data_IF_517915978919
#
_entry.id   IF_517915978919
#
_cell.length_a   1.000
_cell.length_b   1.000
_cell.length_c   1.000
_cell.angle_alpha   90.00
_cell.angle_beta   90.00
_cell.angle_gamma   90.00
#
_symmetry.space_group_name_H-M   'P 1'
#
loop_
_entity.id
_entity.type
_entity.pdbx_description
1 polymer ?
#
# COMPACT_ATOMS: atom_id res chain seq x y z
N UNK A 1 -29.07 50.42 -33.16
CA UNK A 1 -29.10 49.31 -33.08
C UNK A 1 -28.10 48.89 -32.74
N UNK A 2 -28.30 49.00 -30.93
CA UNK A 2 -27.10 49.16 -29.98
C UNK A 2 -27.36 47.69 -29.26
N UNK A 3 -25.87 46.79 -29.85
CA UNK A 3 -25.25 45.67 -29.05
C UNK A 3 -25.11 45.71 -27.83
N UNK A 4 -25.45 45.48 -26.81
CA UNK A 4 -24.99 44.92 -25.57
C UNK A 4 -23.94 43.86 -25.32
N UNK A 5 -22.53 43.83 -24.96
CA UNK A 5 -22.41 42.92 -24.86
C UNK A 5 -22.34 42.50 -23.77
N UNK A 6 -22.32 41.17 -23.58
CA UNK A 6 -22.84 40.70 -22.54
C UNK A 6 -21.55 40.06 -22.31
N UNK A 7 -20.61 40.48 -21.11
CA UNK A 7 -18.50 39.82 -20.28
C UNK A 7 -19.67 38.48 -19.47
N UNK A 8 -19.64 37.41 -19.79
CA UNK A 8 -19.89 36.56 -18.87
C UNK A 8 -18.49 35.97 -18.52
N UNK A 9 -18.37 36.71 -16.92
CA UNK A 9 -17.13 36.42 -15.92
C UNK A 9 -17.37 34.94 -15.84
N UNK A 10 -16.40 34.11 -16.47
CA UNK A 10 -16.55 32.61 -16.10
C UNK A 10 -15.34 32.48 -14.53
N UNK A 11 -15.76 33.03 -13.74
CA UNK A 11 -15.43 32.25 -12.21
C UNK A 11 -14.77 31.08 -11.95
N UNK A 12 -13.26 30.53 -12.02
CA UNK A 12 -12.85 29.53 -11.98
C UNK A 12 -13.57 28.75 -10.52
N UNK A 13 -14.42 27.70 -10.40
CA UNK A 13 -14.18 27.28 -9.30
C UNK A 13 -13.10 26.32 -8.42
N UNK A 14 -11.85 27.43 -8.11
CA UNK A 14 -11.31 26.95 -6.96
C UNK A 14 -11.78 25.58 -6.16
N UNK A 15 -11.61 24.59 -6.19
CA UNK A 15 -11.92 23.61 -5.26
C UNK A 15 -11.53 23.98 -3.51
N UNK A 16 -12.20 24.60 -2.78
CA UNK A 16 -11.63 25.24 -1.48
C UNK A 16 -11.06 23.84 -1.09
N UNK A 17 -9.87 23.34 -0.69
CA UNK A 17 -9.31 22.79 0.36
C UNK A 17 -9.73 23.17 1.50
N UNK A 18 -10.72 22.23 1.82
CA UNK A 18 -11.22 22.35 3.43
C UNK A 18 -10.11 22.69 4.55
N UNK A 19 -10.17 23.98 5.25
CA UNK A 19 -8.46 24.49 6.64
C UNK A 19 -8.80 23.10 7.32
N UNK A 20 -8.10 22.17 8.21
CA UNK A 20 -8.20 21.08 9.21
C UNK A 20 -7.06 22.38 9.96
N UNK A 21 -7.88 22.01 11.74
CA UNK A 21 -7.40 22.75 12.85
C UNK A 21 -7.23 21.01 13.52
N UNK A 22 -6.25 21.29 14.52
CA UNK A 22 -5.86 20.96 16.36
C UNK A 22 -7.10 21.38 17.36
N UNK A 23 -7.36 20.18 18.11
CA UNK A 23 -8.37 20.20 19.37
C UNK A 23 -8.34 21.33 19.78
N UNK A 24 -7.43 22.06 19.90
CA UNK A 24 -6.76 23.20 20.76
C UNK A 24 -7.67 24.27 19.30
N UNK A 25 -7.70 24.72 18.30
CA UNK A 25 -8.35 25.17 17.47
C UNK A 25 -7.06 25.79 16.29
N UNK A 26 -6.10 25.39 16.63
CA UNK A 26 -5.31 26.19 15.92
C UNK A 26 -4.81 25.28 14.30
N UNK A 27 -4.38 25.94 13.36
CA UNK A 27 -4.43 25.52 12.26
C UNK A 27 -3.62 24.37 12.00
N UNK A 28 -3.70 23.30 11.76
CA UNK A 28 -3.24 21.77 10.98
C UNK A 28 -2.79 21.80 9.86
N UNK A 29 -1.71 22.85 9.32
CA UNK A 29 -1.09 23.02 7.80
C UNK A 29 -0.46 22.08 6.93
N UNK A 30 -0.09 20.76 8.03
CA UNK A 30 0.16 19.84 6.53
C UNK A 30 -0.80 18.89 6.73
N UNK A 31 -2.21 18.67 7.00
CA UNK A 31 -2.83 18.01 7.31
C UNK A 31 -4.40 18.46 6.09
N UNK A 32 -4.67 17.35 5.15
CA UNK A 32 -5.61 17.99 4.93
C UNK A 32 -6.91 16.81 4.79
N UNK A 33 -8.18 17.16 3.88
CA UNK A 33 -9.49 16.93 4.63
C UNK A 33 -9.43 14.74 4.39
N UNK A 34 -10.11 14.32 4.85
CA UNK A 34 -9.81 12.81 4.40
C UNK A 34 -12.00 12.87 4.03
N UNK A 35 -12.55 13.21 3.46
CA UNK A 35 -13.57 13.31 3.08
C UNK A 35 -14.07 14.94 2.19
N UNK A 36 -14.91 14.48 1.09
CA UNK A 36 -15.34 15.81 0.68
C UNK A 36 -16.61 16.52 1.59
N UNK A 37 -16.82 16.04 2.14
CA UNK A 37 -18.11 16.53 3.32
C UNK A 37 -17.87 17.81 3.78
N UNK A 38 -18.98 18.44 4.68
CA UNK A 38 -18.64 19.90 5.57
C UNK A 38 -17.61 19.21 6.59
N UNK A 39 -17.73 18.28 6.88
CA UNK A 39 -16.61 17.65 8.39
C UNK A 39 -16.27 16.95 8.03
N UNK A 40 -14.63 16.64 8.21
CA UNK A 40 -14.21 15.37 8.08
C UNK A 40 -12.65 15.76 8.74
N UNK A 41 -12.67 14.07 9.73
CA UNK A 41 -11.36 13.89 9.90
C UNK A 41 -10.49 14.29 8.86
N UNK A 42 -8.95 14.98 9.36
CA UNK A 42 -8.01 15.21 8.66
C UNK A 42 -6.62 14.30 8.91
N UNK A 43 -6.02 13.84 7.85
CA UNK A 43 -4.73 13.22 8.21
C UNK A 43 -3.29 14.00 7.16
N UNK A 44 -2.16 13.45 7.95
CA UNK A 44 -0.75 14.25 7.27
C UNK A 44 -1.08 13.67 5.38
N UNK A 45 -0.19 14.84 4.51
CA UNK A 45 -0.84 14.45 3.24
C UNK A 45 -0.02 12.86 2.99
N UNK A 46 0.63 12.77 3.61
CA UNK A 46 1.67 11.41 3.69
C UNK A 46 1.11 10.84 4.36
N UNK A 47 -0.06 9.95 4.98
CA UNK A 47 -0.91 9.47 5.84
C UNK A 47 -2.16 8.69 4.92
N UNK A 48 -2.14 7.37 5.36
CA UNK A 48 -3.65 6.70 5.11
C UNK A 48 -4.62 7.30 5.80
N UNK A 49 -5.72 7.71 5.32
CA UNK A 49 -7.25 8.19 5.70
C UNK A 49 -7.80 6.66 6.07
N UNK A 50 -8.90 6.67 7.70
CA UNK A 50 -9.25 5.65 7.53
C UNK A 50 -10.86 6.29 8.14
N UNK A 51 -12.22 5.09 7.83
CA UNK A 51 -13.32 5.26 7.67
C UNK A 51 -13.66 5.61 9.51
N UNK A 52 -12.70 5.52 10.67
CA UNK A 52 -13.38 5.27 11.87
C UNK A 52 -12.70 6.92 12.37
N UNK A 53 -12.44 7.84 11.31
CA UNK A 53 -11.91 9.15 11.74
C UNK A 53 -10.57 9.30 11.97
N UNK A 54 -10.06 8.33 12.16
CA UNK A 54 -8.36 8.16 12.22
C UNK A 54 -7.32 7.92 10.99
N UNK A 55 -6.08 8.18 11.52
CA UNK A 55 -4.79 8.51 10.28
C UNK A 55 -4.03 6.60 10.61
N UNK A 56 -3.93 6.27 9.63
CA UNK A 56 -2.63 5.17 9.87
C UNK A 56 -1.36 5.79 9.57
N UNK A 57 -0.11 6.09 10.11
CA UNK A 57 0.60 6.66 9.63
C UNK A 57 2.07 6.24 8.74
N UNK A 58 2.20 6.58 7.43
CA UNK A 58 2.49 5.98 6.26
C UNK A 58 4.16 6.75 5.97
N UNK A 59 5.10 6.38 5.14
CA UNK A 59 6.43 6.80 5.23
C UNK A 59 7.16 7.40 6.13
N UNK A 60 7.15 7.61 7.20
CA UNK A 60 8.12 8.03 8.42
C UNK A 60 7.38 7.23 9.59
N UNK A 61 8.52 6.50 10.21
CA UNK A 61 8.28 5.94 11.25
C UNK A 61 7.53 6.77 13.22
N UNK A 62 7.03 6.46 14.09
CA UNK A 62 5.95 5.03 13.88
C UNK A 62 5.06 5.28 12.85
N UNK A 63 5.08 3.64 11.99
CA UNK A 63 3.89 3.21 11.41
C UNK A 63 2.20 2.88 11.78
N UNK A 64 1.97 3.96 12.68
CA UNK A 64 0.72 3.64 13.60
C UNK A 64 -0.35 4.35 13.53
N UNK A 65 -1.53 3.83 13.88
CA UNK A 65 -2.80 4.86 14.16
C UNK A 65 -2.02 5.83 14.86
N UNK A 66 -2.82 7.11 13.71
CA UNK A 66 -2.89 8.28 14.84
C UNK A 66 -4.21 9.03 14.66
N UNK A 67 -4.36 10.16 15.76
CA UNK A 67 -5.03 11.08 16.06
C UNK A 67 -4.83 12.08 15.34
N UNK A 68 -5.37 12.25 14.09
CA UNK A 68 -4.94 13.44 12.98
C UNK A 68 -5.47 15.16 13.21
N UNK A 69 -6.26 16.09 12.66
CA UNK A 69 -6.71 17.34 12.75
C UNK A 69 -8.55 17.18 12.49
N UNK A 70 -9.01 18.09 12.80
CA UNK A 70 -10.43 18.00 11.96
C UNK A 70 -10.49 19.01 11.07
N UNK A 71 -11.87 19.23 10.36
CA UNK A 71 -12.08 20.46 9.39
C UNK A 71 -12.77 21.29 10.39
N UNK A 72 -13.87 20.49 11.37
CA UNK A 72 -14.33 21.49 12.60
C UNK A 72 -13.07 22.46 13.38
N UNK A 73 -13.37 23.35 13.45
CA UNK A 73 -12.72 24.10 14.70
C UNK A 73 -12.79 23.66 15.71
N UNK A 74 -14.43 23.65 16.21
CA UNK A 74 -14.79 23.64 17.44
C UNK A 74 -14.71 21.90 17.96
N UNK A 75 -14.22 21.15 16.91
CA UNK A 75 -14.31 19.65 17.38
C UNK A 75 -15.58 19.12 17.78
N UNK A 76 -16.68 19.93 17.32
CA UNK A 76 -18.06 19.16 18.05
C UNK A 76 -18.75 18.27 16.85
N UNK A 77 -17.80 17.72 15.63
CA UNK A 77 -18.50 16.95 15.08
C UNK A 77 -18.07 15.61 15.39
N UNK A 78 -19.16 14.63 14.72
CA UNK A 78 -18.68 12.85 15.29
C UNK A 78 -18.02 12.78 13.31
N UNK A 79 -17.62 13.64 12.64
CA UNK A 79 -16.39 13.40 11.97
C UNK A 79 -14.90 13.61 12.38
N UNK A 80 -15.07 14.31 13.16
CA UNK A 80 -13.69 14.56 14.20
C UNK A 80 -13.42 13.34 14.58
N UNK A 81 -11.72 13.11 15.18
CA UNK A 81 -11.82 11.82 15.63
C UNK A 81 -12.20 11.96 16.75
N UNK A 82 -12.84 11.12 17.01
CA UNK A 82 -13.38 10.65 19.01
C UNK A 82 -12.42 10.40 19.78
N UNK A 83 -11.20 9.35 19.73
CA UNK A 83 -10.39 9.34 20.56
C UNK A 83 -9.29 10.19 20.74
N UNK A 84 -8.39 10.68 21.86
CA UNK A 84 -7.61 11.09 22.43
C UNK A 84 -7.48 12.67 22.01
N UNK A 85 -8.49 13.21 22.01
CA UNK A 85 -8.78 14.79 22.14
C UNK A 85 -8.00 16.08 22.95
N UNK A 86 -8.13 14.70 23.98
CA UNK A 86 -7.45 15.69 25.21
C UNK A 86 -6.14 15.75 25.50
N UNK A 87 -5.24 14.95 24.43
CA UNK A 87 -3.73 15.00 24.66
C UNK A 87 -3.25 15.07 23.64
N UNK A 88 -2.14 15.96 24.01
CA UNK A 88 -1.81 17.42 23.00
C UNK A 88 -2.18 17.85 21.80
N UNK A 89 -3.28 18.41 22.46
CA UNK A 89 -4.17 19.61 21.86
C UNK A 89 -3.66 20.10 20.59
N UNK A 90 -2.46 20.17 20.05
CA UNK A 90 -1.87 21.29 19.22
C UNK A 90 -0.88 20.35 17.53
N UNK A 91 -1.24 19.34 18.00
CA UNK A 91 -0.15 18.40 17.34
C UNK A 91 -1.16 17.02 17.25
N UNK A 92 -0.71 16.24 16.17
CA UNK A 92 -1.50 15.10 16.02
C UNK A 92 -0.77 14.06 16.89
N UNK A 93 -1.40 12.87 17.59
CA UNK A 93 -0.97 11.61 18.49
C UNK A 93 -1.05 10.19 18.19
N UNK A 94 -0.81 9.66 17.94
CA UNK A 94 -0.13 8.14 17.96
C UNK A 94 -0.73 7.65 19.09
N UNK A 95 -1.42 6.08 18.60
CA UNK A 95 -2.21 5.29 19.16
C UNK A 95 -1.88 4.17 19.48
N UNK A 96 -0.98 3.94 20.49
CA UNK A 96 0.19 2.63 20.63
C UNK A 96 -0.78 1.56 21.56
N UNK A 97 -0.74 0.59 21.04
CA UNK A 97 -1.45 -0.56 21.72
C UNK A 97 -0.72 -0.65 23.06
N UNK A 98 -1.93 -1.20 23.69
CA UNK A 98 -1.33 -1.79 25.10
C UNK A 98 -1.66 -3.41 25.19
N UNK A 99 -2.09 -3.62 24.46
CA UNK A 99 -2.84 -5.18 24.92
C UNK A 99 -4.12 -5.30 24.14
N UNK A 100 -4.52 -6.64 24.21
CA UNK A 100 -5.57 -7.10 24.09
C UNK A 100 -6.45 -7.79 25.45
N UNK A 101 -7.56 -7.15 25.96
CA UNK A 101 -8.81 -7.34 27.42
C UNK A 101 -9.05 -8.88 26.97
N UNK A 102 -9.88 -9.01 28.45
CA UNK A 102 -10.65 -10.61 27.99
C UNK A 102 -11.68 -10.70 27.67
N UNK A 103 -12.31 -9.52 27.29
CA UNK A 103 -13.73 -9.61 26.27
C UNK A 103 -12.88 -9.33 25.12
N UNK A 104 -11.58 -9.41 24.38
CA UNK A 104 -11.27 -8.90 22.98
C UNK A 104 -10.67 -8.02 22.71
N UNK A 105 -11.78 -7.06 23.55
CA UNK A 105 -11.10 -5.37 23.18
C UNK A 105 -9.63 -5.34 23.12
N UNK A 106 -8.97 -4.26 22.66
CA UNK A 106 -8.05 -4.32 22.12
C UNK A 106 -7.80 -2.27 22.66
N UNK A 107 -6.77 -2.39 23.64
CA UNK A 107 -6.75 -0.97 24.58
C UNK A 107 -5.75 -0.33 23.69
N UNK A 108 -5.40 0.93 23.69
CA UNK A 108 -4.71 2.25 23.00
C UNK A 108 -4.39 3.43 23.85
N UNK A 109 -2.97 3.13 23.89
CA UNK A 109 -2.60 4.72 24.44
C UNK A 109 -2.31 5.77 23.76
N UNK A 110 -2.75 7.04 24.32
CA UNK A 110 -2.69 8.73 23.32
C UNK A 110 -1.31 8.82 23.64
N UNK A 111 -0.31 8.59 22.63
CA UNK A 111 0.86 8.75 22.61
C UNK A 111 1.67 7.74 23.03
N UNK A 112 3.17 7.77 24.26
CA UNK A 112 3.86 6.97 23.95
C UNK A 112 3.51 5.82 25.68
N UNK A 113 3.13 4.65 25.44
CA UNK A 113 3.00 3.89 27.08
C UNK A 113 4.34 3.83 27.60
N UNK A 114 4.48 4.00 29.09
CA UNK A 114 5.10 4.31 29.94
C UNK A 114 5.01 3.17 30.63
N UNK A 115 6.23 2.73 31.65
CA UNK A 115 6.32 1.78 32.20
C UNK A 115 5.93 2.18 33.83
N UNK A 116 5.20 1.25 34.89
CA UNK A 116 4.61 1.43 35.96
C UNK A 116 4.84 0.58 36.63
N UNK A 117 6.40 0.38 37.45
CA UNK A 117 6.83 -0.78 37.76
C UNK A 117 7.10 -2.06 37.37
N UNK A 118 6.28 -3.05 37.25
CA UNK A 118 6.07 -4.21 36.38
C UNK A 118 4.95 -4.27 35.12
N UNK A 119 4.16 -3.40 34.99
CA UNK A 119 2.96 -2.96 33.79
C UNK A 119 3.44 -1.87 33.31
N UNK A 120 2.73 -1.84 31.86
CA UNK A 120 2.46 -0.81 30.86
C UNK A 120 1.48 -0.11 30.56
N UNK A 121 1.60 1.24 31.16
CA UNK A 121 0.31 2.04 31.11
C UNK A 121 0.40 3.41 30.33
N UNK A 122 -0.74 3.72 30.48
CA UNK A 122 -0.64 4.95 29.50
C UNK A 122 -0.14 6.02 30.39
N UNK A 123 1.01 7.37 29.38
CA UNK A 123 1.42 8.30 30.18
C UNK A 123 0.31 9.05 31.04
N UNK A 124 -1.21 9.36 30.56
CA UNK A 124 -2.09 9.79 31.15
C UNK A 124 -2.94 9.42 32.01
N UNK A 125 -2.41 7.90 31.63
CA UNK A 125 -3.36 6.89 33.15
C UNK A 125 -4.76 6.68 32.40
N UNK A 126 -5.15 6.66 30.63
CA UNK A 126 -6.19 6.48 30.20
C UNK A 126 -6.04 5.83 29.09
N UNK A 127 -6.66 4.57 29.10
CA UNK A 127 -6.86 3.86 27.60
C UNK A 127 -7.85 3.62 26.89
N UNK A 128 -7.76 3.98 25.46
CA UNK A 128 -8.53 4.41 24.75
C UNK A 128 -9.42 2.63 23.84
N UNK A 129 -10.26 2.46 23.82
CA UNK A 129 -11.09 1.83 22.53
C UNK A 129 -10.95 2.03 20.71
N UNK A 130 -10.86 1.55 20.12
CA UNK A 130 -10.92 2.39 18.46
C UNK A 130 -11.60 0.99 17.89
N UNK A 131 -12.91 1.47 17.59
CA UNK A 131 -13.54 0.82 16.30
C UNK A 131 -12.87 0.58 14.82
N UNK A 132 -13.24 -0.95 14.71
CA UNK A 132 -12.49 -0.64 13.30
C UNK A 132 -13.01 0.42 11.73
N UNK A 133 -11.87 -0.01 11.07
CA UNK A 133 -11.92 1.09 10.33
C UNK A 133 -11.12 0.63 8.49
N UNK A 134 -11.89 0.82 7.65
CA UNK A 134 -11.10 0.69 6.25
C UNK A 134 -10.41 2.14 5.87
N UNK A 135 -9.71 1.95 4.37
CA UNK A 135 -9.03 2.62 4.02
C UNK A 135 -9.73 3.40 3.08
N UNK A 136 -9.58 4.77 3.46
CA UNK A 136 -9.87 6.00 2.27
C UNK A 136 -9.03 6.10 1.11
N UNK A 137 -9.94 5.87 -0.36
CA UNK A 137 -9.01 6.48 -1.34
C UNK A 137 -9.26 7.28 -1.54
N UNK A 138 -8.61 8.21 -2.57
CA UNK A 138 -8.65 9.79 -3.21
C UNK A 138 -8.70 10.64 -2.35
N UNK A 139 -8.10 10.49 -0.83
CA UNK A 139 -7.48 11.61 0.02
C UNK A 139 -5.76 11.31 0.10
N UNK A 140 -5.50 12.09 1.12
CA UNK A 140 -3.97 12.79 1.77
C UNK A 140 -3.04 11.24 1.03
N UNK A 141 -2.27 9.96 1.33
CA UNK A 141 -1.51 9.64 0.69
C UNK A 141 -1.83 9.07 -0.71
N UNK A 142 -3.33 8.84 -0.55
CA UNK A 142 -3.85 8.02 -1.99
C UNK A 142 -4.96 8.70 -2.89
N UNK A 143 -4.67 10.17 -2.48
CA UNK A 143 -5.20 11.24 -3.21
C UNK A 143 -5.48 10.55 -5.10
N UNK A 144 -4.56 10.02 -5.68
CA UNK A 144 -4.43 9.42 -6.89
C UNK A 144 -5.12 8.65 -7.34
N UNK A 145 -5.40 7.43 -5.92
CA UNK A 145 -6.14 6.36 -5.95
C UNK A 145 -7.81 6.36 -6.07
N UNK A 146 -8.82 5.96 -7.08
CA UNK A 146 -10.01 6.05 -6.92
C UNK A 146 -10.99 4.65 -6.91
N UNK A 147 -10.17 3.48 -6.59
CA UNK A 147 -10.64 2.29 -6.07
C UNK A 147 -9.80 1.37 -5.50
N UNK A 148 -10.03 0.79 -4.40
CA UNK A 148 -9.80 -0.46 -3.88
C UNK A 148 -9.83 -1.78 -4.38
N UNK A 149 -11.04 -1.37 -5.16
CA UNK A 149 -11.52 -3.21 -5.73
C UNK A 149 -9.91 -3.71 -6.49
N UNK A 150 -9.47 -4.83 -5.92
CA UNK A 150 -8.48 -5.45 -7.23
C UNK A 150 -9.33 -5.97 -8.49
N UNK A 151 -9.37 -5.01 -8.90
CA UNK A 151 -10.22 -5.92 -10.37
C UNK A 151 -9.83 -7.29 -11.22
N UNK A 152 -10.42 -8.02 -10.56
CA UNK A 152 -9.96 -9.79 -11.04
C UNK A 152 -11.14 -9.63 -12.62
N UNK A 153 -10.24 -9.02 -13.43
CA UNK A 153 -10.40 -9.03 -15.11
C UNK A 153 -11.09 -10.07 -15.64
N UNK A 154 -12.14 -10.80 -15.13
CA UNK A 154 -12.89 -11.69 -15.86
C UNK A 154 -13.27 -11.16 -17.31
N UNK A 155 -12.63 -11.34 -18.07
CA UNK A 155 -13.18 -10.82 -19.44
C UNK A 155 -14.15 -11.62 -20.13
N UNK A 156 -15.21 -11.19 -19.64
CA UNK A 156 -16.58 -11.50 -20.12
C UNK A 156 -17.11 -11.33 -21.90
N UNK A 157 -16.38 -12.10 -22.81
CA UNK A 157 -16.83 -12.01 -24.11
C UNK A 157 -18.10 -12.14 -24.46
N UNK A 158 -18.81 -11.31 -24.72
CA UNK A 158 -20.17 -11.49 -25.16
C UNK A 158 -20.12 -11.11 -26.57
N UNK A 159 -19.91 -12.28 -27.53
CA UNK A 159 -20.24 -11.50 -28.80
C UNK A 159 -21.38 -12.10 -29.76
N UNK A 160 -22.52 -11.37 -30.35
CA UNK A 160 -23.85 -11.38 -30.87
C UNK A 160 -24.26 -9.56 -30.92
N UNK A 161 -24.74 -9.33 -31.94
CA UNK A 161 -24.95 -9.23 -33.42
C UNK A 161 -25.87 -8.20 -34.18
N UNK A 162 -25.20 -7.50 -34.50
CA UNK A 162 -25.71 -6.69 -35.97
C UNK A 162 -27.02 -6.41 -35.78
N UNK A 163 -27.51 -5.25 -36.18
CA UNK A 163 -28.60 -4.06 -36.73
C UNK A 163 -28.05 -2.79 -36.96
N UNK A 164 -28.09 -2.17 -38.09
CA UNK A 164 -27.49 -1.25 -38.83
C UNK A 164 -28.88 -0.34 -38.74
N UNK A 165 -28.55 0.94 -37.88
CA UNK A 165 -29.43 2.13 -38.15
C UNK A 165 -28.60 3.77 -38.11
N UNK A 166 -28.83 4.75 -38.75
CA UNK A 166 -28.07 5.59 -39.89
C UNK A 166 -28.32 6.74 -38.83
N UNK A 167 -27.23 7.20 -38.52
CA UNK A 167 -27.36 8.70 -37.92
C UNK A 167 -25.75 8.78 -37.30
N UNK A 168 -25.05 10.05 -38.40
CA UNK A 168 -24.40 10.80 -37.98
C UNK A 168 -23.94 11.57 -36.84
N UNK A 169 -22.83 11.04 -36.14
CA UNK A 169 -21.70 11.91 -35.48
C UNK A 169 -20.29 11.48 -35.55
N UNK A 170 -19.52 12.75 -35.43
CA UNK A 170 -18.43 12.86 -35.70
C UNK A 170 -17.18 12.32 -34.34
N UNK A 171 -15.94 11.61 -34.77
CA UNK A 171 -14.79 11.57 -33.98
C UNK A 171 -14.01 10.72 -33.65
N UNK A 172 -12.79 10.08 -34.33
CA UNK A 172 -11.82 9.57 -32.81
C UNK A 172 -11.99 8.68 -32.04
N UNK A 173 -12.68 7.44 -32.27
CA UNK A 173 -12.64 6.05 -31.58
C UNK A 173 -12.08 4.89 -32.65
N UNK A 174 -11.30 4.76 -33.35
CA UNK A 174 -10.62 3.40 -33.76
C UNK A 174 -8.81 3.45 -33.54
N UNK A 175 -8.60 4.95 -33.16
CA UNK A 175 -6.96 4.91 -33.13
C UNK A 175 -5.84 4.88 -32.38
N UNK A 176 -6.60 4.04 -30.82
CA UNK A 176 -5.61 3.95 -29.58
C UNK A 176 -5.60 2.57 -29.56
N UNK A 177 -5.69 1.55 -30.26
CA UNK A 177 -5.62 -0.03 -29.92
C UNK A 177 -4.77 -0.62 -30.78
N UNK A 178 -4.09 -0.09 -31.91
CA UNK A 178 -2.69 0.10 -32.50
C UNK A 178 -1.43 0.47 -31.86
N UNK A 179 -1.53 1.38 -31.32
CA UNK A 179 -0.51 2.17 -30.89
C UNK A 179 0.45 1.20 -30.19
N UNK A 180 -0.27 0.51 -28.96
CA UNK A 180 1.06 0.08 -27.87
C UNK A 180 1.01 -1.92 -28.37
N UNK A 181 0.39 -1.98 -29.35
CA UNK A 181 0.40 -4.00 -29.68
C UNK A 181 1.24 -3.69 -30.74
N UNK A 182 1.83 -3.24 -31.20
CA UNK A 182 3.19 -3.80 -32.41
C UNK A 182 4.64 -3.71 -31.68
N UNK A 183 4.71 -2.18 -30.84
CA UNK A 183 6.08 -2.26 -30.05
C UNK A 183 5.96 -3.68 -29.20
N UNK A 184 5.24 -3.72 -28.36
CA UNK A 184 5.17 -5.48 -27.46
C UNK A 184 4.99 -6.67 -28.33
N UNK A 185 4.26 -6.59 -29.42
CA UNK A 185 4.50 -7.96 -30.23
C UNK A 185 5.69 -8.37 -30.63
N UNK A 186 6.53 -7.01 -31.17
CA UNK A 186 8.03 -7.28 -31.89
C UNK A 186 8.93 -7.60 -30.39
N UNK A 187 8.96 -7.06 -29.54
CA UNK A 187 9.65 -7.35 -28.31
C UNK A 187 9.60 -8.89 -27.99
N UNK A 188 8.16 -8.77 -27.89
CA UNK A 188 7.75 -10.28 -27.19
C UNK A 188 8.14 -11.81 -28.35
N UNK A 189 7.87 -10.85 -29.55
CA UNK A 189 8.79 -11.79 -30.79
C UNK A 189 10.34 -12.60 -30.73
N UNK A 190 10.79 -11.05 -30.56
CA UNK A 190 12.38 -10.81 -30.76
C UNK A 190 12.78 -11.76 -29.33
N UNK A 191 12.34 -11.56 -28.11
CA UNK A 191 12.72 -12.62 -27.17
C UNK A 191 12.29 -13.82 -26.90
N UNK A 192 11.53 -14.57 -27.69
CA UNK A 192 11.32 -16.14 -27.91
C UNK A 192 12.53 -16.19 -28.80
N UNK A 193 12.49 -15.99 -30.13
CA UNK A 193 13.66 -16.13 -30.86
C UNK A 193 14.95 -16.15 -30.59
N UNK A 194 15.46 -15.13 -29.45
CA UNK A 194 16.39 -14.96 -29.15
C UNK A 194 16.30 -16.69 -27.86
N UNK A 195 15.74 -16.50 -27.17
CA UNK A 195 15.52 -17.41 -25.82
C UNK A 195 15.73 -19.26 -26.84
N UNK A 196 15.40 -19.49 -28.05
CA UNK A 196 15.10 -20.58 -28.26
C UNK A 196 16.62 -20.54 -29.29
N UNK A 197 16.90 -19.35 -29.74
CA UNK A 197 18.46 -19.10 -30.28
C UNK A 197 19.60 -20.01 -28.78
N UNK A 198 19.59 -19.23 -27.90
CA UNK A 198 20.38 -19.72 -26.77
C UNK A 198 20.19 -20.75 -26.24
N UNK A 199 19.42 -21.33 -26.02
CA UNK A 199 18.80 -22.93 -25.94
C UNK A 199 19.16 -23.96 -26.65
N UNK A 200 19.28 -23.73 -28.08
CA UNK A 200 19.65 -24.35 -28.92
C UNK A 200 21.37 -24.80 -29.26
N UNK A 201 22.04 -23.18 -28.85
CA UNK A 201 23.31 -23.04 -28.85
C UNK A 201 24.46 -23.77 -27.97
N UNK A 202 23.54 -23.60 -26.51
CA UNK A 202 23.34 -24.30 -25.00
C UNK A 202 23.75 -25.44 -25.23
N UNK A 203 22.48 -26.24 -26.09
CA UNK A 203 22.63 -27.82 -26.32
C UNK A 203 23.16 -27.84 -27.50
N UNK A 204 23.81 -27.05 -27.92
CA UNK A 204 25.17 -27.85 -29.34
C UNK A 204 26.31 -28.28 -28.51
N UNK A 205 26.62 -26.97 -27.45
CA UNK A 205 27.93 -27.43 -26.20
C UNK A 205 27.98 -28.32 -25.64
N UNK A 206 26.56 -29.06 -24.73
CA UNK A 206 26.27 -30.83 -24.27
C UNK A 206 26.12 -31.63 -25.64
N UNK A 207 25.83 -31.24 -27.08
CA UNK A 207 25.94 -32.41 -28.11
C UNK A 207 27.91 -32.54 -28.11
N UNK A 208 28.41 -31.46 -28.21
CA UNK A 208 29.85 -31.38 -28.19
C UNK A 208 30.80 -32.23 -27.01
N UNK A 209 29.83 -31.73 -25.99
CA UNK A 209 30.49 -32.79 -25.03
C UNK A 209 30.17 -33.64 -24.94
N UNK A 210 29.15 -34.26 -24.75
CA UNK A 210 28.81 -35.89 -25.44
C UNK A 210 29.35 -36.74 -26.37
N UNK A 211 29.87 -36.15 -27.28
CA UNK A 211 30.73 -36.18 -28.67
C UNK A 211 31.83 -36.19 -27.98
N UNK A 212 32.41 -35.76 -27.45
CA UNK A 212 34.06 -36.01 -26.84
C UNK A 212 33.99 -36.67 -25.75
N UNK A 213 32.84 -37.14 -24.90
CA UNK A 213 33.07 -38.20 -23.99
C UNK A 213 33.08 -39.35 -24.54
N UNK A 214 32.43 -39.69 -26.03
CA UNK A 214 32.33 -41.17 -26.74
C UNK A 214 33.95 -41.41 -26.86
N UNK A 215 34.40 -40.54 -27.24
CA UNK A 215 36.02 -40.63 -27.94
C UNK A 215 37.13 -40.74 -27.34
N UNK A 216 36.97 -40.82 -25.82
CA UNK A 216 38.20 -40.88 -24.61
C UNK A 216 37.45 -41.23 -23.49
N UNK A 217 37.92 -42.74 -23.75
CA UNK A 217 37.70 -43.24 -22.15
C UNK A 217 38.69 -42.93 -21.21
N UNK A 218 38.29 -42.36 -20.09
CA UNK A 218 39.01 -42.10 -19.02
C UNK A 218 38.61 -41.15 -18.16
N UNK A 219 38.44 -41.81 -17.19
CA UNK A 219 38.81 -41.30 -15.79
C UNK A 219 38.31 -39.47 -15.41
N UNK A 220 37.13 -39.05 -14.28
CA UNK A 220 37.14 -37.99 -13.83
C UNK A 220 38.00 -37.47 -13.71
N UNK A 221 37.53 -35.70 -13.69
CA UNK A 221 37.83 -34.48 -12.80
C UNK A 221 37.80 -33.06 -13.47
N UNK A 222 37.17 -32.62 -12.51
CA UNK A 222 37.65 -30.78 -12.52
C UNK A 222 37.38 -30.48 -10.88
N UNK A 223 38.22 -30.71 -10.09
CA UNK A 223 38.99 -29.17 -9.93
C UNK A 223 38.72 -28.08 -8.75
N UNK A 224 39.62 -27.42 -7.93
CA UNK A 224 39.12 -27.01 -6.96
C UNK A 224 39.98 -25.65 -7.29
N UNK A 225 39.51 -24.43 -6.75
CA UNK A 225 40.42 -23.06 -7.15
C UNK A 225 40.42 -22.43 -5.66
N UNK A 226 41.77 -22.60 -4.58
CA UNK A 226 42.56 -21.69 -3.94
C UNK A 226 42.01 -20.38 -3.26
N UNK A 227 42.03 -20.08 -2.13
CA UNK A 227 42.47 -18.53 -1.56
C UNK A 227 42.96 -19.14 -0.62
N UNK A 228 43.98 -18.72 -0.01
CA UNK A 228 45.00 -18.77 1.46
C UNK A 228 44.01 -18.12 2.73
N UNK A 229 43.96 -18.80 3.59
CA UNK A 229 43.33 -18.30 4.83
C UNK A 229 43.60 -17.01 6.15
N UNK A 230 42.46 -15.94 6.57
CA UNK A 230 42.98 -15.57 7.60
C UNK A 230 41.76 -17.10 8.84
N UNK A 231 42.18 -17.56 9.94
CA UNK A 231 41.33 -18.16 10.54
C UNK A 231 40.11 -17.75 10.88
N UNK A 232 38.79 -18.26 11.38
CA UNK A 232 37.95 -18.39 12.08
C UNK A 232 37.04 -19.33 12.08
N UNK A 233 36.93 -20.66 13.44
CA UNK A 233 36.59 -21.69 13.27
C UNK A 233 34.88 -21.53 13.08
N UNK A 234 34.54 -22.71 12.76
CA UNK A 234 33.42 -22.98 11.95
C UNK A 234 32.28 -22.99 13.24
N UNK A 235 31.75 -22.32 13.88
CA UNK A 235 30.20 -22.76 14.36
C UNK A 235 29.43 -23.51 13.84
N UNK A 236 29.52 -24.67 14.08
CA UNK A 236 27.92 -25.67 13.45
C UNK A 236 26.96 -25.10 13.49
N UNK A 237 25.79 -25.19 12.57
CA UNK A 237 24.64 -25.03 12.64
C UNK A 237 24.29 -26.30 13.77
N UNK A 238 23.41 -25.65 14.79
CA UNK A 238 22.61 -26.68 15.49
C UNK A 238 21.47 -26.49 15.43
N UNK A 239 21.55 -27.84 14.98
CA UNK A 239 20.18 -28.86 14.64
C UNK A 239 18.75 -28.51 15.79
N UNK A 240 17.89 -28.12 14.61
CA UNK A 240 16.60 -27.58 15.52
C UNK A 240 15.70 -29.17 16.05
N UNK A 241 16.20 -29.86 17.29
CA UNK A 241 15.00 -30.53 16.96
C UNK A 241 14.14 -30.43 17.33
N UNK A 242 12.79 -31.03 16.42
CA UNK A 242 11.61 -30.79 16.61
C UNK A 242 11.13 -31.88 17.37
N UNK A 243 10.87 -31.42 19.09
CA UNK A 243 10.55 -31.32 20.00
C UNK A 243 8.59 -31.74 19.25
N UNK A 244 8.32 -33.15 19.19
CA UNK A 244 7.12 -33.92 19.09
C UNK A 244 6.87 -33.86 20.31
N UNK A 245 5.62 -32.58 20.81
CA UNK A 245 4.62 -32.86 22.16
C UNK A 245 3.85 -33.99 21.81
N UNK A 246 3.85 -35.27 21.74
CA UNK A 246 2.32 -36.17 21.63
C UNK A 246 1.73 -35.85 23.21
N UNK A 247 0.59 -34.95 23.25
CA UNK A 247 -0.14 -35.64 24.72
C UNK A 247 -0.91 -36.65 24.58
N UNK A 248 -0.05 -37.64 25.61
CA UNK A 248 -1.20 -38.59 25.55
C UNK A 248 -2.14 -38.38 26.46
N UNK A 249 -3.50 -39.08 26.10
CA UNK A 249 -4.60 -38.94 26.95
C UNK A 249 -4.58 -40.29 27.74
N UNK A 250 -4.67 -40.04 29.37
CA UNK A 250 -4.84 -41.11 30.17
C UNK A 250 -6.15 -41.13 31.00
N UNK A 251 -6.79 -41.84 30.96
CA UNK A 251 -7.78 -42.48 31.28
C UNK A 251 -7.89 -42.54 32.95
#
# INVERSE_FOLDING_TARGET
>A
MAYKLLVTFIIPLVPATATCYWPDGSVAKTNTPCSSGPNASCCGSHNICLSNNLCLDALVQPYVLSRGGCTDPNWESDECPSVCRNVSTSSAVSLVTLGKGSNGAVSYCCGVPVSNGRDVVCGDGHSVQVTDGEIIAGYAALANVSSLDGGNSSASSTSSNSSADTSTHSSHEVAVGVGVGVPLAVIALASIVWAIWERRTRMQHVKDAMASATMNGGQVHPYAEKYPGVGVPPHHPAELTAESQTHELQS
#
